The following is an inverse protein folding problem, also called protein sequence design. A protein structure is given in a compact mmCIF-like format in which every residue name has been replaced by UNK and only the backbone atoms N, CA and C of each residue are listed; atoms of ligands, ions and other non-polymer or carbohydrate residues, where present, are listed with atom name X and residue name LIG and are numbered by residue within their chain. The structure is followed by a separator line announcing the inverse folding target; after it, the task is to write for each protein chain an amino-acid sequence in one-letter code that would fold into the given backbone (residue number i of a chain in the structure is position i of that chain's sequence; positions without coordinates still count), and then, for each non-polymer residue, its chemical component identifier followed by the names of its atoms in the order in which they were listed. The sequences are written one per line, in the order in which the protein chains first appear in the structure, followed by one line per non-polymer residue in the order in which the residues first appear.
data_IF_612985867368
#
_entry.id   IF_612985867368
#
_cell.length_a   1.000
_cell.length_b   1.000
_cell.length_c   1.000
_cell.angle_alpha   90.00
_cell.angle_beta   90.00
_cell.angle_gamma   90.00
#
_symmetry.space_group_name_H-M   'P 1'
#
loop_
_entity.id
_entity.type
_entity.pdbx_description
1 polymer ?
#
# COMPACT_ATOMS: atom_id res chain seq x y z
N UNK A 1 6.28 9.46 -34.41
CA UNK A 1 7.52 7.79 -35.41
C UNK A 1 7.80 6.96 -33.35
N UNK A 2 7.45 7.53 -32.35
CA UNK A 2 7.61 6.51 -31.33
C UNK A 2 6.59 4.94 -31.07
N UNK A 3 5.35 6.07 -31.86
CA UNK A 3 4.16 5.14 -31.52
C UNK A 3 4.05 3.89 -32.30
N UNK A 4 4.52 4.01 -33.40
CA UNK A 4 4.76 2.90 -34.64
C UNK A 4 5.82 1.89 -34.33
N UNK A 5 6.81 2.28 -33.50
CA UNK A 5 7.59 1.53 -33.29
C UNK A 5 7.60 0.50 -31.57
N UNK A 6 6.32 1.05 -30.95
CA UNK A 6 5.94 0.40 -29.90
C UNK A 6 4.83 -0.99 -30.69
N UNK A 7 4.21 -0.65 -31.32
CA UNK A 7 3.23 -1.82 -32.45
C UNK A 7 3.85 -2.80 -33.06
N UNK A 8 5.24 -2.48 -33.53
CA UNK A 8 6.16 -3.37 -34.04
C UNK A 8 7.24 -4.09 -32.98
N UNK A 9 7.44 -3.61 -31.94
CA UNK A 9 7.90 -4.37 -31.11
C UNK A 9 7.25 -5.61 -30.80
N UNK A 10 7.17 -6.79 -31.16
CA UNK A 10 7.14 -8.13 -30.42
C UNK A 10 6.75 -8.21 -29.25
N UNK A 11 6.36 -7.51 -27.97
CA UNK A 11 6.12 -7.55 -26.86
C UNK A 11 4.96 -8.79 -26.88
N UNK A 12 5.47 -9.58 -27.06
CA UNK A 12 4.09 -10.66 -26.33
C UNK A 12 3.72 -10.65 -25.29
N UNK A 13 2.28 -10.69 -25.09
CA UNK A 13 1.67 -11.08 -23.57
C UNK A 13 2.49 -11.55 -22.83
N UNK A 14 3.52 -12.51 -22.96
CA UNK A 14 4.34 -13.41 -22.11
C UNK A 14 5.64 -12.93 -21.62
N UNK A 15 5.84 -11.57 -22.45
CA UNK A 15 6.74 -10.93 -21.55
C UNK A 15 6.46 -9.66 -20.67
N UNK A 16 5.39 -9.39 -20.87
CA UNK A 16 4.50 -8.20 -20.21
C UNK A 16 3.67 -9.13 -18.94
N UNK A 17 3.78 -10.33 -19.11
CA UNK A 17 3.03 -11.11 -18.23
C UNK A 17 4.23 -11.83 -17.50
N UNK A 18 5.29 -11.95 -17.73
CA UNK A 18 6.05 -12.29 -16.55
C UNK A 18 7.07 -11.05 -15.96
N UNK A 19 6.50 -9.95 -16.61
CA UNK A 19 7.01 -9.10 -15.58
C UNK A 19 5.80 -8.95 -14.82
N UNK A 20 4.58 -9.45 -15.14
CA UNK A 20 3.39 -9.01 -14.48
C UNK A 20 2.85 -9.50 -12.80
N UNK A 21 4.18 -10.23 -12.10
CA UNK A 21 4.26 -10.55 -10.76
C UNK A 21 4.30 -8.80 -9.86
N UNK A 22 2.49 -8.75 -9.76
CA UNK A 22 2.65 -7.36 -8.78
C UNK A 22 3.03 -8.08 -7.36
N UNK A 23 4.03 -8.93 -7.65
CA UNK A 23 4.29 -9.96 -6.34
C UNK A 23 5.05 -9.02 -5.07
N UNK A 24 5.72 -7.90 -5.69
CA UNK A 24 6.88 -7.09 -5.21
C UNK A 24 6.56 -6.34 -3.67
N UNK A 25 5.62 -6.13 -3.57
CA UNK A 25 5.11 -4.98 -2.60
C UNK A 25 4.90 -5.73 -1.00
N UNK A 26 4.93 -7.39 -0.81
CA UNK A 26 5.26 -8.11 0.35
C UNK A 26 6.04 -8.46 0.64
N UNK A 27 6.75 -9.04 -0.60
CA UNK A 27 7.76 -10.27 0.06
C UNK A 27 9.09 -9.99 0.50
N UNK A 28 9.24 -8.42 0.61
CA UNK A 28 10.43 -7.90 1.40
C UNK A 28 10.54 -7.20 2.58
N UNK A 29 9.79 -7.17 3.41
CA UNK A 29 9.92 -7.04 4.81
C UNK A 29 10.52 -8.31 5.81
N UNK A 30 10.51 -9.33 4.90
CA UNK A 30 11.11 -10.36 5.36
C UNK A 30 11.83 -11.07 5.43
N UNK A 31 13.42 -10.11 4.87
CA UNK A 31 14.52 -10.53 5.17
C UNK A 31 15.69 -9.61 6.18
N UNK A 32 15.37 -8.58 6.86
CA UNK A 32 16.19 -7.76 7.51
C UNK A 32 16.11 -7.91 8.79
N UNK A 33 16.45 -8.80 9.49
CA UNK A 33 16.61 -9.14 10.89
C UNK A 33 16.91 -7.42 11.47
N UNK A 34 16.25 -7.07 12.42
CA UNK A 34 16.43 -6.31 13.53
C UNK A 34 16.85 -6.41 14.67
N UNK A 35 17.20 -7.71 15.01
CA UNK A 35 17.59 -8.42 16.23
C UNK A 35 18.78 -8.07 16.56
N UNK A 36 19.88 -7.54 16.21
CA UNK A 36 21.30 -7.22 16.79
C UNK A 36 20.78 -5.50 17.21
N UNK A 37 19.91 -4.85 16.81
CA UNK A 37 19.66 -3.56 17.92
C UNK A 37 19.03 -3.91 19.43
N UNK A 38 19.69 -4.15 19.84
CA UNK A 38 19.61 -4.50 21.65
C UNK A 38 18.54 -2.67 21.77
N UNK A 39 18.77 -2.54 23.29
CA UNK A 39 18.03 -1.19 23.95
C UNK A 39 19.52 -0.23 24.05
N UNK A 40 20.27 -0.15 22.73
CA UNK A 40 20.86 0.57 22.73
C UNK A 40 20.50 2.32 22.19
N UNK A 41 20.26 3.02 23.08
CA UNK A 41 20.17 4.58 22.69
C UNK A 41 20.78 4.92 21.36
N UNK A 42 19.79 4.88 20.28
CA UNK A 42 20.15 5.15 18.84
C UNK A 42 20.15 6.81 19.00
N UNK A 43 21.35 6.94 18.63
CA UNK A 43 21.31 8.47 18.28
C UNK A 43 20.44 9.12 17.21
N UNK A 44 19.53 10.14 17.83
CA UNK A 44 18.18 10.50 16.99
C UNK A 44 18.71 11.43 16.25
N UNK A 45 19.82 11.22 15.24
CA UNK A 45 19.91 12.45 14.66
C UNK A 45 19.02 12.57 13.69
N UNK A 46 18.79 14.09 13.35
CA UNK A 46 18.00 14.20 12.26
C UNK A 46 18.82 14.77 10.79
N UNK A 47 20.18 14.53 11.31
CA UNK A 47 21.05 14.91 9.83
C UNK A 47 20.98 14.23 8.92
N UNK A 48 21.34 14.45 7.72
CA UNK A 48 21.71 13.44 6.67
C UNK A 48 22.63 12.48 6.66
N UNK A 49 23.98 12.94 7.07
CA UNK A 49 24.62 12.20 7.31
C UNK A 49 24.86 11.30 8.53
N UNK A 50 23.56 11.23 8.99
CA UNK A 50 23.30 9.98 9.55
C UNK A 50 22.82 8.51 8.70
N UNK A 51 22.64 8.84 7.59
CA UNK A 51 21.74 7.71 6.87
C UNK A 51 22.87 7.58 5.01
N UNK A 52 23.97 7.36 5.68
CA UNK A 52 24.57 7.49 4.31
C UNK A 52 24.53 6.23 3.27
N UNK A 53 24.46 4.88 3.97
CA UNK A 53 23.47 3.77 3.43
C UNK A 53 22.14 4.24 2.50
N UNK A 54 21.22 4.89 3.24
CA UNK A 54 19.73 5.46 2.16
C UNK A 54 20.47 6.49 1.51
N UNK A 55 21.56 7.33 2.01
CA UNK A 55 22.03 8.62 0.63
C UNK A 55 22.46 7.36 -0.65
N UNK A 56 23.44 7.01 -0.38
CA UNK A 56 24.06 5.70 -1.21
C UNK A 56 22.43 5.09 -2.15
N UNK A 57 22.23 4.16 -1.59
CA UNK A 57 20.76 3.55 -2.25
C UNK A 57 19.75 4.89 -3.32
N UNK A 58 19.27 6.05 -2.73
CA UNK A 58 18.78 6.87 -3.23
C UNK A 58 20.11 6.97 -4.63
N UNK A 59 21.49 7.73 -4.51
CA UNK A 59 22.38 7.49 -5.35
C UNK A 59 22.70 6.88 -6.92
N UNK A 60 22.60 5.56 -6.04
CA UNK A 60 22.11 3.94 -7.24
C UNK A 60 21.29 4.30 -8.10
N UNK A 61 19.85 5.15 -7.91
CA UNK A 61 18.99 4.66 -8.73
C UNK A 61 18.69 5.65 -9.37
N UNK A 62 19.35 6.97 -9.29
CA UNK A 62 18.90 8.48 -9.49
C UNK A 62 20.05 8.43 -10.43
N UNK A 63 21.39 8.21 -9.87
CA UNK A 63 22.63 8.69 -10.99
C UNK A 63 22.36 8.17 -12.81
N UNK A 64 22.14 6.84 -12.34
CA UNK A 64 22.15 6.18 -13.69
C UNK A 64 20.65 6.06 -14.09
N UNK A 65 19.87 6.73 -13.84
CA UNK A 65 18.86 7.35 -14.60
C UNK A 65 17.72 6.06 -14.39
N UNK A 66 17.88 5.21 -13.56
CA UNK A 66 16.92 3.41 -13.37
C UNK A 66 15.38 4.05 -12.76
N UNK A 67 15.52 5.20 -11.99
CA UNK A 67 14.44 6.34 -11.83
C UNK A 67 14.25 7.88 -12.10
N UNK A 68 13.43 8.40 -12.26
CA UNK A 68 13.51 10.08 -12.62
C UNK A 68 14.04 10.31 -11.26
N UNK A 69 13.34 9.86 -9.58
CA UNK A 69 13.38 10.52 -8.33
C UNK A 69 13.67 9.34 -7.62
N UNK A 70 13.99 9.81 -6.19
CA UNK A 70 13.69 9.20 -5.02
C UNK A 70 13.92 9.95 -3.86
N UNK A 71 12.72 10.03 -2.97
CA UNK A 71 12.53 10.62 -1.78
C UNK A 71 12.53 10.01 -0.43
N UNK A 72 13.47 9.44 0.57
CA UNK A 72 13.42 9.41 1.17
C UNK A 72 13.15 10.13 2.64
N UNK A 73 12.64 9.62 3.83
CA UNK A 73 12.17 10.06 4.54
C UNK A 73 12.61 9.21 6.13
N UNK A 74 13.39 9.76 6.98
CA UNK A 74 13.66 8.82 8.30
C UNK A 74 13.20 9.59 9.13
N UNK A 75 12.36 9.22 10.52
CA UNK A 75 12.08 10.07 11.61
C UNK A 75 12.06 9.23 12.95
N UNK A 76 11.78 10.12 13.80
CA UNK A 76 12.20 9.83 15.06
C UNK A 76 10.44 10.65 15.86
N UNK A 77 9.95 9.29 16.31
CA UNK A 77 8.52 10.15 16.98
C UNK A 77 7.74 10.98 16.77
N UNK A 78 7.94 11.64 17.10
CA UNK A 78 6.92 13.44 17.07
C UNK A 78 7.75 14.38 16.65
N UNK A 79 9.23 13.88 16.11
CA UNK A 79 10.50 14.94 15.72
C UNK A 79 10.14 15.07 14.21
N UNK A 80 11.05 16.31 13.70
CA UNK A 80 10.73 16.43 12.13
C UNK A 80 11.69 15.70 11.58
N UNK A 81 11.63 15.20 10.50
CA UNK A 81 12.36 13.80 9.82
C UNK A 81 13.46 14.43 8.88
N UNK A 82 14.29 13.54 8.95
CA UNK A 82 15.42 13.81 7.71
C UNK A 82 14.91 13.27 6.48
N UNK A 83 15.13 14.30 5.58
CA UNK A 83 14.78 13.67 4.28
C UNK A 83 15.58 13.52 3.44
N UNK A 84 16.00 13.25 2.59
CA UNK A 84 16.86 12.73 1.70
C UNK A 84 16.54 12.37 0.11
N UNK A 85 16.26 13.19 -0.40
CA UNK A 85 15.35 13.51 -2.15
C UNK A 85 16.76 13.90 -3.04
N UNK A 86 16.41 12.96 -4.55
CA UNK A 86 17.17 13.37 -5.34
C UNK A 86 16.46 13.21 -7.17
N UNK A 87 16.40 13.77 -8.23
CA UNK A 87 16.22 13.77 -9.37
C UNK A 87 15.25 14.73 -9.09
N UNK A 88 14.54 14.95 -10.41
CA UNK A 88 13.25 15.62 -10.82
C UNK A 88 12.00 14.95 -10.67
N UNK A 89 11.08 15.86 -10.81
CA UNK A 89 9.27 15.49 -10.98
C UNK A 89 9.60 14.59 -11.92
N UNK A 90 9.94 14.79 -13.02
CA UNK A 90 10.06 13.75 -14.39
C UNK A 90 11.29 13.72 -14.67
N UNK A 91 11.59 13.32 -16.04
CA UNK A 91 12.91 12.81 -16.50
C UNK A 91 12.95 14.25 -17.07
N UNK A 92 13.89 15.27 -17.57
CA UNK A 92 14.32 16.65 -17.96
C UNK A 92 13.48 17.15 -16.93
N UNK A 93 12.67 17.17 -16.32
CA UNK A 93 12.08 18.19 -15.27
C UNK A 93 13.26 19.18 -14.61
N UNK A 94 13.31 20.16 -14.12
CA UNK A 94 14.52 21.05 -13.22
C UNK A 94 14.15 21.02 -12.15
N UNK A 95 12.60 21.19 -11.93
CA UNK A 95 11.91 20.79 -10.55
C UNK A 95 12.61 19.67 -9.90
N UNK A 96 12.93 19.78 -8.49
CA UNK A 96 13.66 18.64 -7.87
C UNK A 96 12.03 17.76 -7.39
N UNK A 97 11.87 16.31 -6.98
CA UNK A 97 11.38 16.08 -5.86
C UNK A 97 11.88 16.04 -4.51
N UNK A 98 10.45 16.28 -3.81
CA UNK A 98 11.07 16.38 -2.18
C UNK A 98 9.98 16.39 -1.42
N UNK A 99 9.57 17.41 -0.64
CA UNK A 99 9.08 16.65 0.62
C UNK A 99 7.61 16.66 0.22
N UNK A 100 7.62 17.92 -0.48
CA UNK A 100 5.97 18.34 -1.23
C UNK A 100 5.55 18.11 -2.55
N UNK A 101 6.32 17.27 -3.06
CA UNK A 101 5.92 16.58 -4.37
C UNK A 101 4.67 14.93 -3.55
N UNK A 102 4.20 14.83 -5.47
CA UNK A 102 2.83 14.43 -5.02
C UNK A 102 3.27 13.11 -5.80
N UNK A 103 2.93 11.95 -5.03
CA UNK A 103 3.44 10.88 -5.26
C UNK A 103 1.85 9.82 -5.76
N UNK A 104 1.75 8.98 -5.84
CA UNK A 104 0.98 7.93 -6.58
C UNK A 104 1.43 6.91 -5.69
N UNK A 105 0.51 6.84 -4.53
CA UNK A 105 1.16 5.78 -3.37
C UNK A 105 0.56 4.35 -3.31
N UNK A 106 -0.60 4.04 -4.29
CA UNK A 106 -1.30 2.79 -4.23
C UNK A 106 -1.16 1.97 -3.10
N UNK A 107 -1.11 0.92 -2.99
CA UNK A 107 -1.22 0.14 -1.90
C UNK A 107 -0.89 0.20 -0.44
N UNK A 108 0.20 1.44 -0.43
CA UNK A 108 0.27 2.52 0.77
C UNK A 108 -1.10 2.77 1.29
N UNK A 109 -2.06 3.30 0.59
CA UNK A 109 -3.81 3.19 1.32
C UNK A 109 -4.23 2.23 2.09
N UNK A 110 -3.62 1.48 1.82
CA UNK A 110 -4.03 0.42 2.99
C UNK A 110 -4.20 0.51 4.36
N UNK A 111 -2.91 0.84 4.65
CA UNK A 111 -2.78 1.11 6.43
C UNK A 111 -4.01 2.18 6.53
N UNK A 112 -3.98 3.25 5.75
CA UNK A 112 -4.83 4.56 6.06
C UNK A 112 -6.16 3.95 6.48
N UNK A 113 -6.47 3.01 5.26
CA UNK A 113 -8.19 2.31 5.36
C UNK A 113 -8.38 1.74 6.56
N UNK A 114 -7.16 0.76 7.04
CA UNK A 114 -7.33 -0.06 8.06
C UNK A 114 -7.34 0.55 9.22
N UNK A 115 -6.62 1.50 9.54
CA UNK A 115 -6.80 2.34 10.24
C UNK A 115 -8.36 2.90 10.60
N UNK A 116 -8.84 3.94 9.23
CA UNK A 116 -10.20 3.79 9.35
C UNK A 116 -10.77 2.90 9.93
N UNK A 117 -10.44 1.83 9.72
CA UNK A 117 -11.68 0.87 10.48
C UNK A 117 -11.45 0.60 11.59
N UNK A 118 -10.32 0.36 12.47
CA UNK A 118 -9.83 0.35 13.57
C UNK A 118 -10.38 1.26 14.53
N UNK A 119 -10.39 2.74 14.07
CA UNK A 119 -11.07 3.62 14.44
C UNK A 119 -12.75 3.44 15.14
N UNK A 120 -13.50 2.99 13.92
CA UNK A 120 -14.90 2.41 13.57
C UNK A 120 -15.21 1.17 14.86
N UNK A 121 -14.22 0.49 15.01
CA UNK A 121 -13.98 -0.50 16.18
C UNK A 121 -13.71 0.24 17.40
N UNK A 122 -13.38 1.12 17.67
CA UNK A 122 -12.74 1.79 19.08
C UNK A 122 -13.77 2.66 19.43
N UNK A 123 -14.90 2.89 18.39
CA UNK A 123 -16.44 3.54 18.92
C UNK A 123 -17.53 2.71 19.01
N UNK A 124 -17.05 1.22 18.79
CA UNK A 124 -18.23 0.36 19.08
C UNK A 124 -19.20 0.24 17.76
N UNK A 125 -18.87 1.24 16.81
CA UNK A 125 -19.67 0.76 15.42
C UNK A 125 -19.30 -0.40 14.44
N UNK A 126 -18.56 -0.76 15.10
CA UNK A 126 -18.02 -2.33 14.01
C UNK A 126 -17.58 -2.92 15.10
N UNK A 127 -17.23 -4.41 15.29
CA UNK A 127 -16.90 -5.60 15.69
C UNK A 127 -15.36 -6.27 14.51
N UNK A 128 -14.51 -6.17 15.28
CA UNK A 128 -13.20 -6.74 14.48
C UNK A 128 -13.59 -8.36 13.86
N UNK A 129 -14.43 -9.49 14.52
CA UNK A 129 -15.22 -10.26 14.17
C UNK A 129 -16.20 -10.62 13.87
N UNK A 130 -16.90 -9.35 13.82
CA UNK A 130 -18.64 -9.16 13.40
C UNK A 130 -18.36 -9.42 11.52
N UNK A 131 -19.43 -10.47 11.66
CA UNK A 131 -19.38 -11.08 10.19
C UNK A 131 -19.97 -9.78 9.59
N UNK A 132 -19.69 -9.56 8.37
CA UNK A 132 -19.69 -8.86 7.06
C UNK A 132 -21.27 -8.40 6.56
N UNK A 133 -21.59 -9.86 6.33
CA UNK A 133 -23.04 -10.04 5.74
C UNK A 133 -24.11 -9.20 6.96
N UNK A 134 -24.18 -8.85 8.36
CA UNK A 134 -24.28 -7.93 9.28
C UNK A 134 -24.58 -6.55 8.35
N UNK A 135 -23.37 -5.95 8.02
CA UNK A 135 -23.16 -4.68 7.30
C UNK A 135 -24.00 -4.67 5.77
N UNK A 136 -23.20 -5.95 4.87
CA UNK A 136 -23.57 -6.17 3.84
C UNK A 136 -24.44 -6.91 3.54
N UNK A 137 -25.97 -7.26 3.41
CA UNK A 137 -25.96 -8.91 3.35
C UNK A 137 -26.21 -9.68 2.12
N UNK A 138 -25.85 -9.33 0.98
CA UNK A 138 -24.89 -9.55 -0.21
C UNK A 138 -24.07 -10.66 0.09
N UNK A 139 -23.36 -10.61 1.52
CA UNK A 139 -22.65 -11.84 1.39
C UNK A 139 -22.91 -12.82 2.68
N UNK A 140 -23.98 -12.69 2.48
CA UNK A 140 -24.36 -13.86 3.64
C UNK A 140 -24.58 -15.31 3.16
N UNK A 141 -24.62 -15.43 2.06
CA UNK A 141 -24.56 -17.33 1.08
C UNK A 141 -23.20 -16.82 0.32
N UNK A 142 -22.44 -16.73 0.46
CA UNK A 142 -20.85 -17.07 -0.70
C UNK A 142 -20.55 -18.56 -0.65
N UNK A 143 -20.50 -18.74 -1.80
CA UNK A 143 -19.76 -19.71 -2.27
C UNK A 143 -18.70 -19.73 -2.72
N UNK A 144 -17.89 -20.95 -2.92
CA UNK A 144 -16.31 -21.19 -2.91
C UNK A 144 -15.86 -21.69 -4.16
N UNK A 145 -14.68 -21.17 -4.76
CA UNK A 145 -14.28 -22.33 -5.61
C UNK A 145 -13.58 -23.28 -4.68
N UNK A 146 -13.65 -24.48 -5.59
CA UNK A 146 -13.57 -26.09 -5.04
C UNK A 146 -11.76 -26.51 -5.19
N UNK A 147 -11.47 -25.63 -6.34
CA UNK A 147 -10.07 -25.27 -6.65
C UNK A 147 -9.55 -23.87 -6.66
N UNK A 148 -8.32 -23.14 -6.05
CA UNK A 148 -7.99 -22.06 -5.73
C UNK A 148 -7.44 -21.78 -7.45
N UNK A 149 -7.88 -21.00 -7.89
CA UNK A 149 -7.94 -20.53 -9.56
C UNK A 149 -8.67 -21.24 -10.63
N UNK A 150 -9.96 -22.04 -10.03
CA UNK A 150 -10.06 -23.68 -10.69
C UNK A 150 -11.28 -22.77 -11.72
N UNK A 151 -12.43 -23.59 -11.50
CA UNK A 151 -13.22 -23.14 -12.08
C UNK A 151 -14.50 -22.09 -11.13
N UNK A 152 -14.95 -21.20 -11.93
CA UNK A 152 -15.57 -20.48 -10.88
C UNK A 152 -17.56 -20.88 -11.02
N UNK A 153 -17.32 -22.04 -11.74
CA UNK A 153 -19.15 -23.10 -11.43
C UNK A 153 -18.97 -24.19 -10.83
N UNK A 154 -17.47 -24.76 -10.64
CA UNK A 154 -17.35 -26.02 -9.27
C UNK A 154 -16.95 -25.23 -8.28
N UNK A 155 -18.46 -25.56 -7.50
CA UNK A 155 -18.29 -24.61 -6.43
C UNK A 155 -18.56 -25.32 -4.82
N UNK A 156 -18.32 -25.12 -3.53
CA UNK A 156 -19.20 -25.09 -2.74
C UNK A 156 -19.62 -24.10 -1.64
N UNK A 157 -20.15 -24.33 -0.95
CA UNK A 157 -20.76 -23.39 0.35
C UNK A 157 -19.60 -22.89 0.86
N UNK A 158 -19.63 -21.33 1.80
CA UNK A 158 -18.53 -21.18 2.34
C UNK A 158 -19.27 -21.78 3.93
N UNK A 159 -17.95 -22.30 4.34
CA UNK A 159 -17.86 -23.05 5.92
C UNK A 159 -18.32 -22.29 7.07
N UNK A 160 -18.08 -20.50 6.79
CA UNK A 160 -18.03 -19.48 7.87
C UNK A 160 -18.35 -18.37 6.80
N UNK A 161 -18.85 -17.61 7.93
CA UNK A 161 -18.94 -16.07 7.77
C UNK A 161 -17.50 -15.27 7.69
N UNK A 162 -17.34 -14.42 6.22
CA UNK A 162 -16.54 -13.42 6.19
C UNK A 162 -16.48 -12.50 7.03
N UNK A 163 -15.70 -12.19 7.94
CA UNK A 163 -15.58 -11.07 9.40
C UNK A 163 -14.49 -9.69 8.55
N UNK A 164 -15.11 -8.41 9.45
CA UNK A 164 -14.20 -7.84 9.22
C UNK A 164 -12.83 -7.55 9.46
N UNK A 165 -12.30 -8.55 10.01
CA UNK A 165 -10.62 -9.01 10.32
C UNK A 165 -10.26 -9.75 8.82
N UNK A 166 -10.96 -10.95 8.67
CA UNK A 166 -10.58 -11.56 7.36
C UNK A 166 -10.21 -10.71 6.24
N UNK A 167 -11.31 -9.00 5.95
CA UNK A 167 -10.88 -8.02 5.22
C UNK A 167 -9.27 -7.49 5.50
N UNK A 168 -9.55 -6.98 6.62
CA UNK A 168 -8.23 -6.11 6.97
C UNK A 168 -6.93 -7.14 7.02
N UNK A 169 -7.48 -8.59 6.65
CA UNK A 169 -5.70 -9.22 6.42
C UNK A 169 -5.59 -9.84 5.06
N UNK A 170 -6.78 -9.93 4.58
CA UNK A 170 -6.19 -10.41 3.32
C UNK A 170 -6.58 -12.05 3.45
N UNK A 171 -8.20 -12.43 4.46
CA UNK A 171 -7.93 -14.05 4.78
C UNK A 171 -9.61 -14.23 4.59
N UNK A 172 -10.40 -13.11 3.63
CA UNK A 172 -11.56 -13.37 3.74
C UNK A 172 -12.14 -14.42 2.44
N UNK A 173 -11.00 -14.82 1.40
CA UNK A 173 -11.47 -15.47 0.65
C UNK A 173 -11.72 -14.78 -0.84
N UNK A 174 -11.43 -13.25 -0.89
CA UNK A 174 -11.97 -12.66 -1.83
C UNK A 174 -10.89 -12.86 -3.18
N UNK A 175 -10.69 -12.53 -4.11
CA UNK A 175 -9.72 -12.57 -4.85
C UNK A 175 -8.97 -10.64 -5.44
N UNK A 176 -8.26 -11.11 -6.37
CA UNK A 176 -7.56 -9.70 -7.32
C UNK A 176 -6.99 -10.06 -8.41
N UNK A 177 -7.63 -9.50 -9.41
CA UNK A 177 -7.65 -9.58 -10.84
C UNK A 177 -6.32 -9.52 -11.01
N UNK A 178 -5.87 -9.04 -10.80
CA UNK A 178 -3.82 -8.82 -10.82
C UNK A 178 -3.54 -9.68 -9.88
N UNK A 179 -4.04 -10.96 -8.99
CA UNK A 179 -2.88 -12.27 -8.33
C UNK A 179 -3.86 -13.17 -9.01
N UNK A 180 -5.13 -13.47 -9.23
CA UNK A 180 -5.52 -14.70 -9.42
C UNK A 180 -5.71 -14.74 -11.22
N UNK A 181 -5.80 -16.33 -11.16
CA UNK A 181 -5.63 -16.92 -13.34
C UNK A 181 -6.68 -17.30 -13.12
N UNK A 182 -6.50 -17.39 -14.46
CA UNK A 182 -7.78 -18.40 -15.34
C UNK A 182 -8.99 -17.68 -15.35
N UNK A 183 -10.30 -18.20 -14.83
CA UNK A 183 -11.52 -17.75 -15.48
C UNK A 183 -11.85 -16.36 -13.92
N UNK A 184 -11.45 -16.55 -12.95
CA UNK A 184 -11.96 -16.13 -12.21
C UNK A 184 -11.29 -14.63 -12.23
N UNK A 185 -9.87 -14.45 -12.30
CA UNK A 185 -9.15 -13.04 -12.87
C UNK A 185 -9.93 -12.70 -13.79
N UNK A 186 -11.06 -13.22 -15.22
CA UNK A 186 -11.82 -12.76 -15.93
C UNK A 186 -12.76 -11.88 -15.39
N UNK A 187 -13.82 -13.04 -14.48
CA UNK A 187 -14.77 -13.14 -14.23
C UNK A 187 -15.22 -11.52 -13.22
N UNK A 188 -13.52 -11.41 -12.50
CA UNK A 188 -13.18 -9.83 -11.48
C UNK A 188 -13.14 -8.80 -12.30
N UNK A 189 -12.70 -8.92 -13.40
CA UNK A 189 -12.26 -7.81 -14.73
C UNK A 189 -14.00 -7.68 -15.53
N UNK A 190 -14.43 -8.75 -15.94
CA UNK A 190 -15.67 -8.49 -16.85
C UNK A 190 -17.03 -8.15 -15.17
N UNK A 191 -16.98 -8.32 -14.33
CA UNK A 191 -17.72 -7.58 -13.37
C UNK A 191 -17.25 -6.19 -12.81
N UNK A 192 -16.14 -5.64 -13.38
CA UNK A 192 -15.54 -4.40 -13.61
C UNK A 192 -15.45 -4.00 -11.72
N UNK A 193 -14.89 -5.02 -11.20
CA UNK A 193 -14.11 -5.33 -9.67
C UNK A 193 -12.70 -5.32 -9.47
N UNK A 194 -12.51 -4.12 -10.89
CA UNK A 194 -10.74 -3.82 -10.59
C UNK A 194 -10.17 -2.82 -9.37
N UNK A 195 -8.39 -3.36 -9.42
CA UNK A 195 -7.87 -2.67 -7.88
C UNK A 195 -7.38 -1.53 -8.20
N UNK A 196 -7.86 -0.09 -8.78
CA UNK A 196 -7.50 1.26 -9.29
C UNK A 196 -6.81 1.18 -10.41
N UNK A 197 -6.66 2.71 -10.15
CA UNK A 197 -6.44 3.55 -11.62
C UNK A 197 -5.00 3.13 -11.63
N UNK A 198 -4.22 3.47 -13.16
CA UNK A 198 -3.06 3.86 -13.49
C UNK A 198 -2.63 4.96 -14.37
N UNK A 199 -3.42 4.59 -15.19
CA UNK A 199 -3.33 5.53 -16.76
C UNK A 199 -4.31 5.98 -17.75
N UNK A 200 -4.36 7.45 -18.40
CA UNK A 200 -5.64 7.26 -19.25
C UNK A 200 -4.80 7.06 -20.85
N UNK A 201 -4.15 6.27 -20.87
CA UNK A 201 -3.51 5.76 -22.11
C UNK A 201 -4.10 4.45 -21.77
N UNK A 202 -4.18 3.82 -23.55
CA UNK A 202 -4.80 2.61 -23.65
C UNK A 202 -4.06 2.04 -23.57
N UNK A 203 -3.57 1.34 -22.21
CA UNK A 203 -2.47 0.49 -21.55
C UNK A 203 -3.56 -0.38 -20.72
N UNK A 204 -4.68 -0.27 -20.48
CA UNK A 204 -5.16 -0.98 -19.43
C UNK A 204 -4.97 -2.61 -19.33
N UNK A 205 -5.50 -3.12 -20.70
CA UNK A 205 -5.09 -4.03 -20.93
C UNK A 205 -3.99 -4.80 -20.89
N UNK A 206 -3.15 -4.49 -20.68
CA UNK A 206 -1.09 -4.80 -20.34
C UNK A 206 -1.37 -4.61 -18.96
N UNK A 207 -2.16 -4.03 -18.47
CA UNK A 207 -1.89 -3.92 -16.59
C UNK A 207 -2.67 -4.62 -15.68
N UNK A 208 -3.80 -5.96 -16.84
CA UNK A 208 -4.68 -6.70 -16.31
C UNK A 208 -5.96 -5.85 -15.86
N UNK A 209 -6.63 -4.77 -16.23
CA UNK A 209 -7.42 -3.60 -15.64
C UNK A 209 -8.28 -3.32 -16.88
N UNK A 210 -9.71 -3.95 -16.60
CA UNK A 210 -11.22 -3.76 -16.76
C UNK A 210 -11.09 -2.25 -16.56
N UNK A 211 -12.65 -1.78 -17.15
CA UNK A 211 -13.08 -0.73 -16.68
C UNK A 211 -14.01 -1.16 -15.38
N UNK A 212 -13.63 -0.08 -14.22
CA UNK A 212 -14.24 -0.25 -13.18
C UNK A 212 -15.82 0.44 -12.89
N UNK A 213 -16.36 -0.45 -12.00
CA UNK A 213 -17.70 -0.17 -12.02
C UNK A 213 -17.89 1.40 -11.04
N UNK A 214 -18.82 1.88 -11.37
CA UNK A 214 -19.01 3.61 -10.69
C UNK A 214 -19.62 3.15 -9.30
N UNK A 215 -19.02 4.04 -8.37
CA UNK A 215 -19.68 3.61 -6.99
C UNK A 215 -19.49 2.66 -6.12
N UNK A 216 -18.95 2.51 -4.68
CA UNK A 216 -18.49 1.79 -4.05
C UNK A 216 -20.10 0.81 -3.33
N UNK A 217 -21.78 0.72 -3.56
CA UNK A 217 -21.97 -0.07 -3.55
C UNK A 217 -22.34 -0.67 -4.69
N UNK A 218 -21.94 -0.09 -5.96
CA UNK A 218 -22.33 -1.05 -7.12
C UNK A 218 -20.96 -2.34 -6.78
N UNK A 219 -19.93 -1.67 -6.52
CA UNK A 219 -18.64 -2.56 -6.32
C UNK A 219 -18.90 -3.96 -5.23
N UNK A 220 -19.43 -3.46 -4.17
CA UNK A 220 -19.86 -3.98 -2.96
C UNK A 220 -20.66 -5.61 -3.94
N UNK A 221 -21.66 -5.09 -4.34
CA UNK A 221 -22.88 -5.87 -4.88
C UNK A 221 -22.06 -6.80 -6.25
N UNK A 222 -21.77 -6.29 -6.47
CA UNK A 222 -20.75 -6.85 -8.34
C UNK A 222 -19.88 -7.90 -7.66
N UNK A 223 -18.86 -7.56 -6.45
CA UNK A 223 -18.28 -8.47 -5.57
C UNK A 223 -18.77 -9.84 -5.33
N UNK A 224 -20.14 -9.62 -4.44
CA UNK A 224 -21.00 -9.90 -3.69
C UNK A 224 -21.47 -11.56 -4.71
N UNK A 225 -21.55 -11.48 -5.87
CA UNK A 225 -21.97 -11.72 -6.98
C UNK A 225 -20.80 -13.52 -7.78
N UNK A 226 -19.28 -12.64 -7.06
CA UNK A 226 -18.29 -13.33 -7.58
C UNK A 226 -17.96 -14.64 -6.16
N UNK A 227 -17.38 -15.74 -6.87
CA UNK A 227 -17.41 -16.83 -5.46
C UNK A 227 -15.72 -16.13 -5.54
N UNK A 228 -15.60 -16.57 -4.19
CA UNK A 228 -14.36 -16.78 -3.07
C UNK A 228 -13.35 -17.51 -3.84
N UNK A 229 -12.12 -17.50 -3.78
CA UNK A 229 -10.85 -18.64 -4.06
C UNK A 229 -10.51 -19.20 -2.98
N UNK A 230 -11.07 -19.02 -1.89
CA UNK A 230 -10.93 -20.03 -0.49
C UNK A 230 -11.90 -19.56 0.30
N UNK A 231 -11.88 -20.59 1.22
CA UNK A 231 -12.53 -20.69 3.08
C UNK A 231 -12.58 -19.11 3.32
N UNK A 232 -13.25 -18.84 3.94
CA UNK A 232 -12.82 -17.64 4.81
C UNK A 232 -12.00 -17.94 6.22
N UNK A 233 -10.55 -17.04 6.33
CA UNK A 233 -9.83 -17.56 7.38
C UNK A 233 -8.93 -18.76 6.96
N UNK A 234 -8.60 -19.33 6.35
CA UNK A 234 -7.97 -20.61 5.97
C UNK A 234 -7.08 -20.21 5.10
N UNK A 235 -6.87 -19.19 4.37
CA UNK A 235 -5.86 -18.64 3.78
C UNK A 235 -5.42 -17.12 3.19
N UNK A 236 -4.41 -16.72 3.24
CA UNK A 236 -3.91 -15.29 2.91
C UNK A 236 -3.73 -15.31 1.65
N UNK A 237 -4.39 -14.17 0.72
CA UNK A 237 -4.75 -14.29 -0.32
C UNK A 237 -4.47 -12.62 -0.25
N UNK A 238 -3.65 -12.15 -1.36
CA UNK A 238 -3.92 -10.53 -1.32
C UNK A 238 -5.22 -10.34 -2.03
N UNK A 239 -5.78 -9.24 -1.92
CA UNK A 239 -7.56 -9.05 -2.35
C UNK A 239 -7.85 -7.46 -2.52
N UNK A 240 -8.82 -7.77 -3.31
CA UNK A 240 -9.75 -6.27 -3.33
C UNK A 240 -10.50 -5.95 -1.31
N UNK A 241 -10.05 -6.59 -0.84
CA UNK A 241 -10.47 -6.64 0.69
C UNK A 241 -10.84 -5.44 0.95
N UNK A 242 -9.77 -4.41 1.19
CA UNK A 242 -9.58 -2.96 1.93
C UNK A 242 -10.31 -2.05 1.04
N UNK A 243 -10.85 -2.44 -1.00
CA UNK A 243 -11.51 -1.73 -1.55
C UNK A 243 -13.18 -2.19 -0.74
N UNK A 244 -13.20 -2.92 -0.64
CA UNK A 244 -15.01 -3.39 0.11
C UNK A 244 -14.48 -2.78 1.52
N UNK A 245 -13.46 -2.60 1.80
CA UNK A 245 -13.97 -1.46 3.79
C UNK A 245 -14.15 -0.22 3.49
N UNK A 246 -13.80 0.33 2.17
CA UNK A 246 -14.38 1.43 2.11
C UNK A 246 -15.90 1.77 2.27
N UNK A 247 -16.34 0.59 1.15
CA UNK A 247 -17.70 0.27 1.78
C UNK A 247 -18.69 0.10 3.19
N UNK A 248 -18.01 -0.54 3.62
CA UNK A 248 -18.66 -1.11 4.75
C UNK A 248 -17.91 0.24 6.20
N UNK A 249 -17.23 1.59 5.63
CA UNK A 249 -16.68 2.59 6.17
C UNK A 249 -17.83 3.63 6.16
N UNK A 250 -18.05 3.20 4.49
CA UNK A 250 -20.11 4.37 4.32
C UNK A 250 -21.12 3.60 5.07
N UNK A 251 -20.82 2.89 5.62
CA UNK A 251 -22.34 1.82 5.95
C UNK A 251 -22.23 2.30 7.41
N UNK A 252 -20.99 1.99 8.02
CA UNK A 252 -21.19 2.20 9.11
C UNK A 252 -20.94 3.41 9.67
N UNK A 253 -20.46 4.51 9.28
CA UNK A 253 -20.17 5.65 9.81
C UNK A 253 -21.50 6.89 9.51
N UNK A 254 -22.05 6.35 8.02
CA UNK A 254 -23.22 6.95 7.47
C UNK A 254 -22.45 8.33 6.75
N UNK A 255 -20.86 8.72 6.45
CA UNK A 255 -20.03 9.44 5.44
C UNK A 255 -19.90 8.32 4.14
N UNK A 256 -19.55 9.43 2.99
CA UNK A 256 -18.87 8.81 2.13
C UNK A 256 -17.43 8.67 2.55
N UNK A 257 -17.22 7.72 1.95
CA UNK A 257 -15.63 7.08 2.80
C UNK A 257 -14.25 8.05 2.16
N UNK A 258 -14.36 8.61 1.15
CA UNK A 258 -13.61 10.15 0.71
C UNK A 258 -13.30 10.85 2.08
N UNK A 259 -14.65 11.26 2.25
CA UNK A 259 -15.31 12.27 3.13
C UNK A 259 -14.88 11.95 4.43
N UNK A 260 -15.00 10.78 4.92
CA UNK A 260 -14.89 10.36 6.33
C UNK A 260 -13.35 9.99 6.88
N UNK A 261 -12.30 9.98 5.29
CA UNK A 261 -11.06 10.13 5.39
C UNK A 261 -10.63 11.48 5.55
N UNK A 262 -11.28 11.98 5.04
CA UNK A 262 -10.36 14.03 4.92
C UNK A 262 -11.33 14.69 6.27
N UNK A 263 -12.39 14.34 7.24
CA UNK A 263 -12.34 14.71 8.38
C UNK A 263 -11.74 14.11 9.63
N UNK A 264 -11.80 12.76 9.71
CA UNK A 264 -11.13 12.03 10.68
C UNK A 264 -9.73 11.87 10.64
N UNK A 265 -8.48 11.62 9.42
CA UNK A 265 -7.93 11.74 9.55
C UNK A 265 -7.12 13.20 8.70
N UNK A 266 -7.10 13.12 7.44
CA UNK A 266 -6.68 14.18 6.64
C UNK A 266 -6.47 15.74 7.22
N UNK A 267 -7.95 15.84 7.58
CA UNK A 267 -7.62 17.30 8.26
C UNK A 267 -7.05 17.86 9.24
N UNK A 268 -6.97 16.85 10.75
CA UNK A 268 -6.54 16.39 12.11
C UNK A 268 -4.89 16.38 12.06
N UNK A 269 -4.69 15.70 11.01
CA UNK A 269 -3.11 15.50 10.53
C UNK A 269 -2.63 16.21 9.74
N UNK A 270 -3.10 17.07 9.13
CA UNK A 270 -2.94 18.35 7.98
C UNK A 270 -2.32 17.81 6.85
N UNK A 271 -2.93 16.57 6.27
CA UNK A 271 -2.53 15.79 5.46
C UNK A 271 -3.46 16.30 4.13
N UNK A 272 -3.25 17.99 3.44
CA UNK A 272 -3.33 18.52 2.40
C UNK A 272 -3.73 18.34 0.84
N UNK A 273 -2.55 17.57 1.18
CA UNK A 273 -2.35 16.74 -0.45
C UNK A 273 -2.45 15.41 -0.95
N UNK A 274 -3.26 14.66 0.31
CA UNK A 274 -3.47 13.71 0.65
C UNK A 274 -5.00 13.57 -0.15
N UNK A 275 -5.26 12.24 -0.72
CA UNK A 275 -6.70 12.36 -1.80
C UNK A 275 -6.33 11.33 -2.38
N UNK A 276 -8.22 11.01 -3.15
CA UNK A 276 -8.32 10.00 -4.06
C UNK A 276 -7.84 10.89 -5.45
N UNK A 277 -7.58 12.42 -5.42
CA UNK A 277 -7.59 12.95 -6.98
C UNK A 277 -6.23 14.20 -6.18
N UNK A 278 -5.80 14.68 -7.47
CA UNK A 278 -5.13 15.82 -7.32
C UNK A 278 -5.97 16.79 -7.63
N UNK A 279 -5.71 18.27 -6.80
CA UNK A 279 -6.03 19.56 -7.00
C UNK A 279 -5.40 20.05 -8.51
N UNK A 280 -6.39 20.76 -9.73
CA UNK A 280 -5.78 21.01 -10.58
C UNK A 280 -4.76 22.23 -10.51
N UNK A 281 -4.56 23.07 -9.21
CA UNK A 281 -3.56 24.07 -8.72
C UNK A 281 -2.72 23.07 -8.37
N UNK A 282 -1.96 21.68 -7.90
CA UNK A 282 -1.29 21.19 -7.49
C UNK A 282 -0.33 20.47 -8.74
N UNK A 283 -1.51 20.08 -9.58
CA UNK A 283 -0.55 19.11 -11.07
C UNK A 283 1.03 19.23 -11.24
N UNK A 284 1.49 20.67 -11.01
CA UNK A 284 3.03 21.39 -10.92
C UNK A 284 3.69 20.04 -10.09
N UNK A 285 3.13 20.10 -9.14
CA UNK A 285 3.85 19.10 -7.65
C UNK A 285 3.77 17.62 -7.87
N UNK A 286 2.81 17.07 -8.89
CA UNK A 286 2.77 15.46 -9.11
C UNK A 286 3.98 15.47 -9.55
N UNK A 287 4.08 14.15 -9.39
CA UNK A 287 5.07 13.03 -10.45
C UNK A 287 5.06 12.25 -11.39
N UNK A 288 5.66 11.93 -12.39
CA UNK A 288 5.37 11.08 -13.47
C UNK A 288 5.66 9.76 -13.31
N UNK A 289 4.25 9.31 -13.22
CA UNK A 289 4.56 7.41 -13.18
C UNK A 289 5.36 6.71 -14.26
N UNK A 290 6.03 6.61 -13.98
CA UNK A 290 6.89 5.59 -15.39
C UNK A 290 6.45 3.21 -15.49
N UNK A 291 6.32 3.25 -16.79
CA UNK A 291 6.65 1.56 -17.17
C UNK A 291 8.15 1.69 -16.99
N UNK A 292 8.75 0.31 -16.67
CA UNK A 292 10.20 -0.03 -17.14
C UNK A 292 9.73 -0.82 -17.83
N UNK A 293 10.30 -0.48 -19.01
CA UNK A 293 10.41 -1.59 -20.32
C UNK A 293 11.71 -1.98 -20.75
N UNK A 294 11.96 -2.92 -20.75
CA UNK A 294 13.34 -3.35 -21.69
C UNK A 294 14.92 -3.06 -20.27
N UNK A 295 14.51 -2.18 -19.34
CA UNK A 295 15.16 -1.36 -18.70
C UNK A 295 14.84 -0.15 -19.15
N UNK A 296 14.26 0.67 -19.75
CA UNK A 296 13.98 2.44 -20.11
C UNK A 296 12.63 2.39 -19.19
N UNK A 297 12.78 3.83 -18.95
CA UNK A 297 11.34 4.74 -18.54
C UNK A 297 10.34 5.18 -19.24
N UNK A 298 9.26 4.57 -19.57
CA UNK A 298 8.30 4.91 -20.69
C UNK A 298 7.57 5.79 -19.81
N UNK A 299 6.71 7.27 -20.10
CA UNK A 299 5.95 7.76 -19.20
C UNK A 299 4.65 7.21 -19.39
N UNK A 300 3.84 6.69 -18.35
CA UNK A 300 2.53 6.25 -18.62
C UNK A 300 1.72 6.90 -17.74
N UNK A 301 1.76 7.33 -17.08
CA UNK A 301 0.76 8.38 -16.31
C UNK A 301 1.96 10.11 -15.90
N UNK A 302 1.71 10.90 -16.72
CA UNK A 302 2.24 12.33 -17.06
C UNK A 302 1.42 12.87 -16.17
N UNK A 303 2.09 14.03 -15.13
CA UNK A 303 1.09 15.29 -14.52
C UNK A 303 0.24 15.71 -15.19
N UNK A 304 -0.17 16.57 -16.01
CA UNK A 304 -1.03 17.22 -17.51
C UNK A 304 -2.16 15.91 -17.55
N UNK A 305 -1.51 14.89 -18.19
CA UNK A 305 -2.69 14.03 -18.40
C UNK A 305 -3.07 12.28 -17.49
N UNK A 306 -2.83 12.69 -16.18
CA UNK A 306 -2.77 11.95 -15.49
C UNK A 306 -4.40 11.45 -15.06
N UNK A 307 -4.84 10.02 -14.80
CA UNK A 307 -5.47 9.54 -14.38
C UNK A 307 -6.33 10.13 -12.78
N UNK A 308 -5.21 10.91 -12.83
CA UNK A 308 -5.80 11.50 -11.05
C UNK A 308 -6.48 12.78 -11.11
N UNK A 309 -6.18 13.15 -12.16
CA UNK A 309 -6.94 14.74 -12.15
C UNK A 309 -8.92 14.80 -12.72
N UNK A 310 -9.05 13.64 -12.62
CA UNK A 310 -10.65 13.37 -12.63
C UNK A 310 -11.21 12.42 -11.60
N UNK A 311 -12.17 12.66 -11.10
CA UNK A 311 -12.91 11.76 -10.07
C UNK A 311 -12.70 10.30 -10.26
N UNK A 312 -12.15 9.53 -9.63
CA UNK A 312 -12.14 8.05 -9.77
C UNK A 312 -13.71 7.33 -9.67
N UNK A 313 -13.72 6.42 -10.51
CA UNK A 313 -14.89 5.74 -10.31
C UNK A 313 -15.40 5.43 -8.61
N UNK A 314 -14.78 5.15 -7.93
CA UNK A 314 -14.84 5.42 -7.01
C UNK A 314 -13.73 5.67 -6.08
N UNK A 315 -13.68 6.15 -4.49
CA UNK A 315 -12.31 6.42 -3.67
C UNK A 315 -11.81 4.49 -3.28
N UNK A 316 -10.88 4.05 -4.10
CA UNK A 316 -10.30 2.79 -4.28
C UNK A 316 -9.38 2.67 -2.45
N UNK A 317 -9.92 2.33 -2.03
CA UNK A 317 -9.51 1.85 -0.26
C UNK A 317 -8.43 0.64 -0.85
N UNK A 318 -8.44 0.52 -0.66
CA UNK A 318 -6.87 -0.54 -1.69
C UNK A 318 -5.65 0.06 -2.15
N UNK A 319 -5.65 1.19 -2.92
CA UNK A 319 -5.10 1.64 -3.95
C UNK A 319 -5.33 2.82 -4.48
N UNK A 320 -6.09 4.20 -4.06
CA UNK A 320 -7.00 4.91 -4.32
C UNK A 320 -5.61 6.61 -4.41
N UNK A 321 -5.36 6.34 -3.44
CA UNK A 321 -4.53 7.57 -2.97
C UNK A 321 -3.45 7.92 -3.52
N UNK A 322 -3.21 9.39 -3.47
CA UNK A 322 -1.94 10.02 -4.09
C UNK A 322 -1.61 10.60 -2.32
N UNK A 323 -0.47 11.15 -2.08
CA UNK A 323 0.16 11.91 -1.06
C UNK A 323 1.54 12.18 -1.36
N UNK A 324 2.34 13.22 -0.49
CA UNK A 324 3.45 13.77 -0.39
C UNK A 324 3.97 13.18 0.97
N UNK A 325 5.24 12.98 0.45
CA UNK A 325 6.30 12.53 1.95
C UNK A 325 5.97 12.95 3.27
N UNK A 326 5.76 14.13 2.80
CA UNK A 326 5.19 15.02 4.12
C UNK A 326 3.94 14.60 5.07
N UNK A 327 2.80 14.31 3.86
CA UNK A 327 1.70 13.91 4.94
C UNK A 327 2.05 12.54 5.09
N UNK A 328 2.34 11.70 4.56
CA UNK A 328 2.12 10.31 4.40
C UNK A 328 3.29 10.13 6.39
N UNK A 329 4.46 11.19 6.40
CA UNK A 329 5.37 10.97 7.69
C UNK A 329 3.97 11.10 8.82
N UNK A 330 3.77 12.53 8.48
CA UNK A 330 2.40 12.94 9.71
C UNK A 330 1.37 11.53 9.80
N UNK A 331 1.27 10.55 9.12
CA UNK A 331 0.46 9.56 9.36
C UNK A 331 1.23 8.21 10.13
N UNK A 332 2.49 8.47 9.57
CA UNK A 332 3.77 7.47 10.27
C UNK A 332 3.39 7.71 12.00
N UNK A 333 3.82 9.42 11.73
CA UNK A 333 3.75 10.31 13.65
C UNK A 333 2.53 9.53 14.17
N UNK A 334 1.22 9.56 13.69
CA UNK A 334 0.19 9.78 14.21
C UNK A 334 0.45 7.70 14.89
N UNK A 335 0.71 6.97 13.95
CA UNK A 335 1.31 5.71 14.76
C UNK A 335 1.91 5.43 15.58
N UNK A 336 3.13 6.35 15.34
CA UNK A 336 4.11 5.78 16.83
C UNK A 336 4.13 6.99 17.76
N UNK A 337 3.37 7.27 17.98
CA UNK A 337 2.62 8.45 18.75
C UNK A 337 1.11 7.74 19.48
N UNK A 338 0.92 6.30 19.49
CA UNK A 338 0.14 5.78 19.45
C UNK A 338 -1.19 6.65 19.59
N UNK A 339 -1.93 7.10 18.43
CA UNK A 339 -2.65 7.87 18.02
C UNK A 339 -2.91 9.35 18.15
N UNK A 340 -1.70 9.46 19.32
CA UNK A 340 -1.00 11.38 19.01
C UNK A 340 -0.47 12.18 17.96
N UNK A 341 -1.14 13.04 17.54
CA UNK A 341 -0.52 14.23 16.34
C UNK A 341 -0.47 15.54 16.64
N UNK A 342 0.83 15.84 17.12
CA UNK A 342 1.11 17.46 17.57
C UNK A 342 -0.10 18.11 19.25
N UNK A 343 -0.06 16.77 19.80
CA UNK A 343 -0.29 17.08 20.97
C UNK A 343 -2.43 16.91 21.21
N UNK A 344 -2.63 16.28 19.60
CA UNK A 344 -4.07 15.95 19.15
C UNK A 344 -4.35 14.75 19.36
N UNK A 345 -5.39 13.79 19.73
CA UNK A 345 -5.95 12.76 19.41
C UNK A 345 -6.18 12.84 18.64
N UNK A 346 -5.90 11.46 17.46
CA UNK A 346 -6.50 11.56 16.62
C UNK A 346 -7.22 10.23 16.58
N UNK A 347 -6.71 9.19 16.76
CA UNK A 347 -8.10 7.62 17.34
C UNK A 347 -6.81 7.89 18.81
N UNK A 348 -7.42 5.98 19.21
CA UNK A 348 -7.00 5.62 20.40
C UNK A 348 -5.67 4.78 20.43
N UNK A 349 -5.16 5.11 21.63
CA UNK A 349 -3.97 4.34 21.52
C UNK A 349 -4.28 3.04 21.49
N UNK A 350 -5.03 1.91 21.46
CA UNK A 350 -5.86 0.86 22.24
C UNK A 350 -6.13 0.13 20.31
N UNK A 351 -6.43 1.40 19.44
CA UNK A 351 -7.03 1.08 18.39
C UNK A 351 -5.26 0.91 17.14
N UNK A 352 -4.54 1.80 17.59
CA UNK A 352 -3.22 1.86 17.37
C UNK A 352 -2.66 0.40 17.13
N UNK A 353 -2.66 0.14 18.81
CA UNK A 353 -1.98 -0.83 19.15
C UNK A 353 -2.56 -2.03 18.44
N UNK A 354 -3.76 -2.30 18.48
CA UNK A 354 -4.38 -3.47 17.66
C UNK A 354 -3.86 -3.66 16.49
N UNK A 355 -4.53 -2.53 15.28
CA UNK A 355 -4.31 -2.26 14.22
C UNK A 355 -2.87 -2.46 13.71
N UNK A 356 -1.69 -2.08 14.36
CA UNK A 356 -0.36 -2.23 14.44
C UNK A 356 0.19 -3.63 14.73
N UNK A 357 -0.79 -4.46 15.09
CA UNK A 357 -0.59 -5.74 15.95
C UNK A 357 -0.66 -7.24 14.67
N UNK A 358 -0.73 -8.76 14.70
CA UNK A 358 -0.86 -9.54 13.99
C UNK A 358 -2.43 -9.53 14.92
N UNK A 359 -3.11 -9.47 13.19
CA UNK A 359 -4.27 -10.17 13.59
C UNK A 359 -4.92 -11.21 12.54
N UNK A 360 -3.54 -12.09 12.18
CA UNK A 360 -3.95 -12.88 11.48
C UNK A 360 -4.49 -14.21 12.24
N UNK A 361 -5.57 -15.27 12.00
CA UNK A 361 -5.55 -15.99 12.86
C UNK A 361 -4.34 -17.32 12.49
N UNK A 362 -3.99 -17.74 13.72
CA UNK A 362 -3.01 -19.06 13.81
C UNK A 362 -3.36 -20.31 12.98
N UNK A 363 -4.73 -20.17 12.06
CA UNK A 363 -4.58 -21.46 11.26
C UNK A 363 -4.44 -20.53 9.98
N UNK A 364 -4.54 -19.69 9.92
CA UNK A 364 -3.91 -19.43 8.32
C UNK A 364 -2.68 -19.35 7.50
N UNK A 365 -2.98 -20.19 6.18
CA UNK A 365 -1.79 -20.57 5.83
C UNK A 365 -0.65 -19.40 5.13
N UNK A 366 0.10 -19.01 5.29
CA UNK A 366 0.95 -17.75 4.43
C UNK A 366 2.12 -18.42 3.54
N UNK A 367 2.46 -19.67 3.40
CA UNK A 367 3.41 -19.82 3.18
C UNK A 367 3.35 -19.84 1.28
N UNK A 368 4.51 -19.55 0.84
CA UNK A 368 4.51 -19.18 -0.94
C UNK A 368 3.73 -17.89 -1.00
N UNK A 369 3.76 -17.20 0.41
CA UNK A 369 2.48 -15.71 -0.22
C UNK A 369 3.57 -14.40 0.47
N UNK A 370 3.14 -13.43 -0.09
CA UNK A 370 3.25 -11.82 0.35
C UNK A 370 3.43 -12.09 2.04
N UNK A 371 2.95 -12.37 2.30
CA UNK A 371 2.97 -12.75 4.34
C UNK A 371 3.78 -13.41 4.64
N UNK A 372 4.75 -14.23 3.97
CA UNK A 372 5.06 -15.84 4.26
C UNK A 372 6.22 -15.01 5.64
N UNK A 373 6.03 -16.01 6.55
CA UNK A 373 7.11 -15.41 7.90
C UNK A 373 6.86 -13.87 8.03
N UNK A 374 5.74 -13.75 8.26
CA UNK A 374 5.07 -12.38 8.93
C UNK A 374 4.22 -12.60 9.49
N UNK A 375 3.43 -11.74 10.38
CA UNK A 375 1.69 -10.90 10.29
C UNK A 375 1.37 -10.38 9.82
N UNK A 376 -0.08 -9.84 9.89
CA UNK A 376 -0.73 -8.92 8.82
C UNK A 376 -1.52 -8.38 9.99
N UNK A 377 -1.60 -6.87 9.79
CA UNK A 377 -2.38 -5.92 10.84
C UNK A 377 -3.49 -5.31 9.98
N UNK A 378 -4.26 -4.39 10.25
CA UNK A 378 -5.51 -3.66 9.90
C UNK A 378 -4.48 -2.95 8.41
N UNK A 379 -4.18 -3.61 7.16
CA UNK A 379 -4.40 -3.55 6.11
C UNK A 379 -2.49 -3.37 6.07
N UNK A 380 -1.98 -3.86 6.79
CA UNK A 380 -0.11 -3.72 6.58
C UNK A 380 0.25 -4.97 7.25
N UNK A 381 1.49 -5.42 6.98
CA UNK A 381 2.27 -6.38 7.58
C UNK A 381 3.03 -6.05 8.61
N UNK A 382 2.76 -7.02 9.27
CA UNK A 382 3.58 -6.78 11.04
C UNK A 382 4.63 -7.99 11.19
N UNK A 383 5.48 -7.06 11.52
CA UNK A 383 6.98 -8.19 11.83
C UNK A 383 6.41 -9.17 13.45
N UNK A 384 7.07 -10.22 13.08
CA UNK A 384 7.15 -11.42 14.01
C UNK A 384 8.36 -11.82 14.60
N UNK A 385 8.65 -12.36 15.67
CA UNK A 385 9.39 -12.39 16.60
C UNK A 385 10.52 -11.41 16.60
N UNK A 386 12.10 -11.79 16.01
CA UNK A 386 12.90 -10.81 16.03
C UNK A 386 12.29 -9.01 14.78
N UNK A 387 11.46 -8.92 14.35
CA UNK A 387 10.46 -7.92 13.86
C UNK A 387 9.78 -7.43 14.65
N UNK A 388 9.26 -8.03 15.97
CA UNK A 388 8.18 -7.60 16.21
C UNK A 388 7.63 -5.85 16.68
N UNK A 389 6.81 -5.30 16.24
CA UNK A 389 7.12 -3.55 16.68
C UNK A 389 6.89 -3.31 15.13
N UNK A 390 7.29 -4.01 13.91
CA UNK A 390 6.98 -3.28 12.85
C UNK A 390 6.01 -3.63 12.13
N UNK A 391 5.69 -2.43 11.64
CA UNK A 391 4.49 -2.59 10.64
C UNK A 391 4.63 -1.61 9.89
N UNK A 392 3.47 -1.67 8.47
CA UNK A 392 3.97 -0.77 6.90
C UNK A 392 3.46 -1.59 5.72
N UNK A 393 3.42 -1.09 5.03
CA UNK A 393 3.21 -1.49 3.47
C UNK A 393 3.90 -0.84 2.22
N UNK A 394 3.70 -1.62 0.92
CA UNK A 394 4.26 -1.21 -0.35
C UNK A 394 3.38 -0.56 -1.03
N UNK A 395 3.80 0.26 -1.73
CA UNK A 395 3.16 0.58 -3.10
C UNK A 395 3.74 -0.18 -4.15
N UNK A 396 2.55 -0.10 -5.40
CA UNK A 396 2.70 -0.53 -7.12
C UNK A 396 3.45 0.71 -7.38
N UNK A 397 4.08 1.88 -7.26
CA UNK A 397 4.99 2.70 -7.89
C UNK A 397 6.21 2.66 -6.92
N UNK A 398 6.67 1.48 -6.51
CA UNK A 398 7.68 1.22 -5.86
C UNK A 398 8.05 2.16 -4.52
N UNK A 399 7.06 3.21 -4.21
CA UNK A 399 7.01 3.38 -2.55
C UNK A 399 6.53 2.63 -1.74
N UNK A 400 7.51 2.96 -0.50
CA UNK A 400 7.55 2.03 0.71
C UNK A 400 7.45 2.92 2.04
N UNK A 401 6.84 2.46 3.51
CA UNK A 401 6.28 2.98 4.38
C UNK A 401 6.33 1.72 5.50
N UNK A 402 7.11 2.25 6.72
CA UNK A 402 7.25 1.66 7.46
C UNK A 402 7.59 1.97 8.85
N UNK A 403 6.76 1.86 10.33
CA UNK A 403 6.90 2.01 11.50
C UNK A 403 7.98 1.08 12.35
N UNK A 404 8.66 1.43 12.80
CA UNK A 404 9.11 0.69 14.06
C UNK A 404 8.18 0.92 15.72
N UNK A 405 7.51 0.35 16.23
CA UNK A 405 6.41 0.99 16.88
C UNK A 405 7.24 0.59 18.48
N UNK A 406 8.36 -0.29 18.37
CA UNK A 406 9.11 -0.65 19.83
C UNK A 406 10.05 0.89 19.94
N UNK A 407 10.93 1.23 18.97
CA UNK A 407 11.80 1.99 18.87
C UNK A 407 11.08 3.44 18.37
N UNK A 408 9.54 4.03 18.19
CA UNK A 408 9.37 5.01 17.40
C UNK A 408 10.07 5.24 16.31
N UNK A 409 10.89 4.56 15.49
CA UNK A 409 11.18 4.99 14.01
C UNK A 409 9.92 4.71 13.32
N UNK A 410 10.09 5.68 11.67
CA UNK A 410 9.36 6.22 10.68
C UNK A 410 10.12 5.97 9.90
N UNK A 411 9.92 5.30 8.98
CA UNK A 411 10.56 5.86 7.65
C UNK A 411 9.75 5.49 6.21
N UNK A 412 10.23 5.64 5.11
CA UNK A 412 9.71 5.89 4.11
C UNK A 412 9.92 6.08 2.85
N UNK A 413 9.79 5.60 1.53
CA UNK A 413 10.87 6.04 0.31
C UNK A 413 9.64 6.23 -0.53
N UNK A 414 9.79 7.18 -1.45
CA UNK A 414 8.73 7.40 -2.63
C UNK A 414 9.47 7.55 -4.03
N UNK A 415 8.89 6.66 -5.24
CA UNK A 415 9.51 6.76 -5.61
C UNK A 415 8.27 6.39 -7.08
N UNK A 416 8.20 6.39 -8.46
CA UNK A 416 7.09 6.15 -9.25
C UNK A 416 7.94 5.15 -10.70
N UNK A 417 7.66 4.30 -10.26
CA UNK A 417 7.53 2.98 -11.48
C UNK A 417 7.17 1.77 -11.65
N UNK A 418 6.72 1.39 -12.29
CA UNK A 418 5.64 -0.35 -12.28
C UNK A 418 6.36 -1.07 -13.42
N UNK A 419 6.37 -2.32 -13.30
CA UNK A 419 6.02 -2.91 -12.12
C UNK A 419 6.91 -2.72 -11.00
N UNK A 420 6.49 -3.09 -9.45
CA UNK A 420 7.01 -2.67 -8.25
C UNK A 420 8.20 -3.45 -8.36
N UNK A 421 8.26 -5.00 -9.09
CA UNK A 421 9.21 -5.63 -8.61
C UNK A 421 10.34 -5.72 -10.01
N UNK A 422 10.37 -4.63 -10.79
CA UNK A 422 11.53 -4.00 -11.92
C UNK A 422 12.72 -3.73 -11.18
N UNK A 423 12.77 -3.40 -9.76
CA UNK A 423 13.52 -3.03 -8.94
C UNK A 423 13.82 -3.22 -7.53
N UNK A 424 14.56 -4.04 -6.44
CA UNK A 424 14.09 -4.25 -5.38
C UNK A 424 14.21 -3.51 -3.86
N UNK A 425 13.31 -2.26 -4.35
CA UNK A 425 13.24 -1.09 -3.54
C UNK A 425 12.55 -1.06 -2.20
N UNK A 426 11.44 -1.97 -2.06
CA UNK A 426 10.93 -2.89 -1.16
C UNK A 426 11.60 -2.99 -0.37
N UNK A 427 13.20 -4.18 -0.64
CA UNK A 427 14.01 -4.90 -0.37
C UNK A 427 15.15 -3.59 0.84
N UNK A 428 15.72 -2.83 -0.50
CA UNK A 428 16.58 -2.71 -0.26
C UNK A 428 16.57 -1.14 0.54
N UNK A 429 15.80 -0.79 0.64
CA UNK A 429 15.31 0.93 1.70
C UNK A 429 15.27 0.53 2.88
N UNK A 430 14.49 -0.73 3.79
CA UNK A 430 14.03 -1.33 4.97
C UNK A 430 15.90 -1.77 5.12
N UNK A 431 16.51 -2.51 4.36
CA UNK A 431 17.99 -2.82 4.64
C UNK A 431 19.01 -1.58 4.88
N UNK A 432 18.94 -0.70 4.07
CA UNK A 432 19.95 0.70 3.98
C UNK A 432 19.16 1.27 5.10
N UNK A 433 18.27 1.35 5.78
CA UNK A 433 18.29 2.01 7.04
C UNK A 433 18.64 1.17 8.48
N UNK A 434 17.95 -0.30 8.08
CA UNK A 434 19.18 -0.64 8.91
C UNK A 434 20.34 -1.00 9.30
N UNK A 435 20.70 -1.11 7.88
CA UNK A 435 22.17 -0.57 8.09
C UNK A 435 22.86 0.97 8.74
N UNK A 436 22.25 1.64 8.35
CA UNK A 436 22.54 2.72 9.02
C UNK A 436 22.27 2.79 10.43
N UNK A 437 21.57 2.29 10.85
CA UNK A 437 20.82 2.37 12.72
C UNK A 437 21.89 1.71 13.37
N UNK A 438 22.44 0.35 12.43
CA UNK A 438 23.51 -0.44 13.12
C UNK A 438 24.98 -0.04 13.38
N UNK A 439 25.28 1.32 12.13
CA UNK A 439 26.12 2.01 12.03
C UNK A 439 26.37 2.85 13.51
N UNK A 440 25.19 3.30 13.35
CA UNK A 440 24.86 4.57 14.34
C UNK A 440 24.93 3.63 16.10
N UNK A 441 24.42 2.68 16.35
CA UNK A 441 24.53 2.03 17.56
C UNK A 441 25.63 1.75 18.02
N UNK A 442 26.93 1.07 16.62
CA UNK A 442 28.10 0.85 17.23
C UNK A 442 29.23 2.20 17.58
N UNK A 443 28.70 3.07 16.67
CA UNK A 443 29.59 4.30 17.22
C UNK A 443 29.20 5.09 18.26
N UNK A 444 27.44 4.76 18.78
CA UNK A 444 27.17 5.58 20.19
C UNK A 444 27.54 4.41 21.36
N UNK A 445 27.96 3.09 21.37
CA UNK A 445 28.55 1.81 21.96
C UNK A 445 30.10 2.33 22.47
N UNK A 446 30.66 2.74 21.16
CA UNK A 446 32.40 3.42 21.18
C UNK A 446 32.54 4.80 22.24
N UNK A 447 31.02 5.41 22.08
CA UNK A 447 31.32 6.82 23.55
C UNK A 447 30.97 6.32 24.61
N UNK A 448 30.27 5.63 25.44
CA UNK A 448 30.39 5.13 26.49
C UNK A 448 31.38 4.24 27.53
#
# INVERSE_FOLDING_TARGET
MAFREFEQSALSRRSLLRGGAFLGAGAVMAGVPMAGLGRVALAQDTDAAAWPAVKSLVDSYVDPRKLANMVAVMGWQQRDPTIIAKGGLSIGNPRQAGADSIFRIYSMTKPITGMAVMSLIDEGRLGLDQPLAEILPAFANMHVQKTYDGSITDLEPAQRPITIRNLLTHTAGLGYSIIQKGPIARAYEAAGVVPGQVTKLPLGAAFGRGEPVRGLDVFADRLAELPLIAQPGTRWSYSVGLDLLGRVIEVASGMKFDAFLQERFFDPLDMDSTGFRVDPSDVERLTTNYGVIAGNLIPIDPPRQSVYLDDPAFPFGGAGLVSTPRDYDRFLQMLVGYGMFEGKRIMSERAVRIGTSNLLPDTVNTAGTMAAGAGFGAGGRVGLGAQEGIYGWGGAAGTVALVDMKRGLRASAYTQYMPSDAYPIHAAFPAAVVKDLMTQAQRGGLAA
#
